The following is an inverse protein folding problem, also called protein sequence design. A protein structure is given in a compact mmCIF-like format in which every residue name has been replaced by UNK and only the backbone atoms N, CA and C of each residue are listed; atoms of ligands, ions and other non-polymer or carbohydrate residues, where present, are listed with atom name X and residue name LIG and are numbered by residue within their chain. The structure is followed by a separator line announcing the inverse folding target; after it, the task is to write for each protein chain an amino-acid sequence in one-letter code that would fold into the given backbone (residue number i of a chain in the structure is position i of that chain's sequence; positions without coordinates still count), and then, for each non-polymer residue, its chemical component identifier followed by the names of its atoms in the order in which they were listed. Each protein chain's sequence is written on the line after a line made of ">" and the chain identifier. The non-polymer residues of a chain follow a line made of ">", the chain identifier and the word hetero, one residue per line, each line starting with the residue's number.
data_IF_867987571316
#
_entry.id   IF_867987571316
#
_cell.length_a   1.000
_cell.length_b   1.000
_cell.length_c   1.000
_cell.angle_alpha   90.00
_cell.angle_beta   90.00
_cell.angle_gamma   90.00
#
_symmetry.space_group_name_H-M   'P 1'
#
loop_
_entity.id
_entity.type
_entity.pdbx_description
1 polymer ?
#
# COMPACT_ATOMS: atom_id res chain seq x y z
N UNK A 1 -16.88 -9.40 5.72
CA UNK A 1 -16.39 -10.31 4.99
C UNK A 1 -15.03 -10.41 4.92
N UNK A 2 -14.06 -10.62 4.46
CA UNK A 2 -12.51 -10.77 4.53
C UNK A 2 -12.08 -9.93 3.27
N UNK A 3 -11.21 -9.03 4.03
CA UNK A 3 -10.39 -8.01 3.28
C UNK A 3 -9.67 -9.47 1.91
N UNK A 4 -9.82 -8.76 0.72
CA UNK A 4 -9.41 -9.67 -0.74
C UNK A 4 -8.16 -8.82 -0.76
N UNK A 5 -8.14 -7.70 -1.28
CA UNK A 5 -7.09 -7.04 -1.66
C UNK A 5 -7.13 -5.42 -1.49
N UNK A 6 -6.31 -4.87 -1.15
CA UNK A 6 -6.37 -2.96 -1.26
C UNK A 6 -5.79 -2.63 -2.46
N UNK A 7 -6.60 -1.53 -3.32
CA UNK A 7 -6.37 -0.88 -4.70
C UNK A 7 -5.73 0.11 -4.40
N UNK A 8 -4.76 0.98 -5.12
CA UNK A 8 -4.33 2.34 -4.70
C UNK A 8 -4.02 2.93 -5.68
N UNK A 9 -4.40 3.38 -6.05
CA UNK A 9 -4.04 4.90 -7.47
C UNK A 9 -2.85 5.53 -6.31
N UNK A 10 -1.69 5.07 -6.84
CA UNK A 10 0.02 5.44 -7.07
C UNK A 10 0.19 6.80 -6.82
N UNK A 11 -0.34 7.51 -7.82
CA UNK A 11 0.23 8.80 -7.79
C UNK A 11 -1.25 9.86 -7.33
N UNK A 12 -2.48 9.40 -6.85
CA UNK A 12 -3.34 10.00 -5.62
C UNK A 12 -2.77 9.91 -4.42
N UNK A 13 -2.12 9.03 -3.94
CA UNK A 13 -1.58 8.85 -3.04
C UNK A 13 -0.38 9.61 -2.64
N UNK A 14 0.55 9.72 -3.69
CA UNK A 14 1.87 10.75 -3.58
C UNK A 14 1.09 11.78 -3.64
N UNK A 15 0.18 12.14 -4.62
CA UNK A 15 0.16 13.98 -4.18
C UNK A 15 -0.83 14.01 -2.77
N UNK A 16 -1.53 13.44 -1.94
CA UNK A 16 -1.64 13.31 -0.81
C UNK A 16 -0.97 13.26 0.68
N UNK A 17 0.57 12.84 0.05
CA UNK A 17 1.35 12.15 0.99
C UNK A 17 3.02 13.25 0.87
N UNK A 18 3.01 14.40 0.87
CA UNK A 18 4.05 15.12 0.49
C UNK A 18 5.18 14.79 1.71
N UNK A 19 5.07 14.46 2.32
CA UNK A 19 6.45 13.95 3.30
C UNK A 19 7.38 12.51 2.67
N UNK A 20 6.11 12.06 2.19
CA UNK A 20 6.82 11.04 1.39
C UNK A 20 7.44 11.09 0.23
N UNK A 21 8.89 10.88 0.33
CA UNK A 21 9.95 11.65 -0.90
C UNK A 21 10.22 12.82 -1.01
N UNK A 22 9.65 13.66 -0.02
CA UNK A 22 9.67 15.01 0.31
C UNK A 22 10.95 15.65 -0.87
N UNK A 23 10.48 16.39 -1.30
CA UNK A 23 11.36 17.53 -2.77
C UNK A 23 11.64 16.55 -4.00
N UNK A 24 10.92 15.29 -4.22
CA UNK A 24 10.90 14.55 -5.31
C UNK A 24 9.33 14.91 -5.98
N UNK A 25 9.84 15.00 -7.67
CA UNK A 25 8.33 15.48 -8.34
C UNK A 25 7.50 13.72 -8.00
N UNK A 26 6.34 14.45 -8.24
CA UNK A 26 5.35 13.54 -7.44
C UNK A 26 5.15 12.16 -8.59
N UNK A 27 5.34 12.24 -9.88
CA UNK A 27 5.14 11.44 -11.14
C UNK A 27 6.98 10.77 -11.03
N UNK A 28 7.60 10.89 -10.16
CA UNK A 28 9.17 10.86 -10.75
C UNK A 28 9.06 9.01 -9.98
N UNK A 29 10.42 8.38 -10.85
CA UNK A 29 10.50 7.28 -10.45
C UNK A 29 11.08 6.66 -9.28
N UNK A 30 12.02 7.92 -8.41
CA UNK A 30 12.13 7.45 -6.90
C UNK A 30 11.25 7.93 -6.34
N UNK A 31 9.99 8.86 -6.06
CA UNK A 31 8.45 9.04 -5.71
C UNK A 31 8.03 7.51 -5.36
N UNK A 32 7.98 6.92 -6.94
CA UNK A 32 7.28 5.14 -6.94
C UNK A 32 7.94 4.65 -6.19
N UNK A 33 9.46 4.55 -6.13
CA UNK A 33 10.24 3.61 -5.58
C UNK A 33 9.92 3.67 -3.87
N UNK A 34 10.22 4.85 -3.23
CA UNK A 34 9.65 5.05 -1.97
C UNK A 34 8.20 4.90 -1.21
N UNK A 35 7.38 5.02 -2.44
CA UNK A 35 5.62 4.38 -2.32
C UNK A 35 5.90 2.58 -2.13
N UNK A 36 6.50 1.75 -2.92
CA UNK A 36 6.52 0.81 -3.25
C UNK A 36 7.23 0.19 -1.78
N UNK A 37 8.24 0.64 -1.80
CA UNK A 37 9.01 0.63 -0.29
C UNK A 37 7.96 0.67 0.54
N UNK A 38 7.42 1.89 1.17
CA UNK A 38 6.15 1.82 2.03
C UNK A 38 5.19 1.01 2.15
N UNK A 39 4.31 0.90 0.84
CA UNK A 39 3.76 -0.47 0.51
C UNK A 39 3.91 -2.06 1.32
N UNK A 40 5.40 -2.26 0.52
CA UNK A 40 5.79 -3.36 1.13
C UNK A 40 6.33 -3.16 2.83
N UNK A 41 6.60 -2.68 3.22
CA UNK A 41 6.42 -2.63 4.58
C UNK A 41 5.43 -2.55 5.01
N UNK A 42 4.07 -1.96 4.69
CA UNK A 42 2.80 -1.89 4.81
C UNK A 42 2.29 -3.80 5.01
N UNK A 43 2.65 -3.88 3.79
CA UNK A 43 1.93 -5.50 3.31
C UNK A 43 2.79 -6.71 4.73
N UNK A 44 4.59 -6.56 4.81
CA UNK A 44 4.70 -7.36 5.37
C UNK A 44 4.32 -7.19 7.12
N UNK A 45 3.86 -5.76 7.32
CA UNK A 45 3.36 -5.80 9.18
C UNK A 45 1.77 -6.28 9.11
N UNK A 46 0.98 -6.31 7.84
CA UNK A 46 -0.21 -6.69 8.31
C UNK A 46 -0.65 -7.63 7.34
N UNK A 47 0.20 -8.46 6.78
CA UNK A 47 -0.46 -9.52 5.40
C UNK A 47 -1.16 -8.80 4.62
N UNK A 48 -1.75 -7.70 4.38
CA UNK A 48 -3.12 -7.12 3.48
C UNK A 48 -2.29 -7.00 1.93
N UNK A 49 -2.89 -8.08 1.05
CA UNK A 49 -2.39 -8.01 -0.56
C UNK A 49 -3.14 -6.71 -0.98
N UNK A 50 -1.84 -6.03 -1.29
CA UNK A 50 -1.82 -5.21 -1.99
C UNK A 50 -1.27 -4.75 -3.76
N UNK A 51 -2.80 -3.62 -4.50
CA UNK A 51 -2.12 -3.23 -5.57
C UNK A 51 -1.74 -2.00 -6.10
N UNK A 52 -0.94 -1.68 -6.45
CA UNK A 52 -1.04 -0.06 -6.43
C UNK A 52 -0.53 0.16 -8.01
N UNK A 53 -1.46 0.75 -8.78
CA UNK A 53 -1.81 1.18 -9.89
C UNK A 53 -1.12 2.70 -10.32
N UNK A 54 -0.62 2.59 -11.21
CA UNK A 54 -0.04 4.27 -11.89
C UNK A 54 -0.35 4.32 -12.98
N UNK A 55 -0.96 5.52 -13.53
CA UNK A 55 -1.21 5.80 -14.77
C UNK A 55 0.46 5.90 -16.06
N UNK A 56 -0.26 5.01 -16.70
CA UNK A 56 1.33 5.02 -17.28
C UNK A 56 1.08 5.78 -18.56
N UNK A 57 0.20 7.40 -18.88
CA UNK A 57 0.50 8.32 -19.64
C UNK A 57 1.63 9.01 -19.63
N UNK A 58 2.09 8.78 -18.16
CA UNK A 58 3.40 9.72 -17.91
C UNK A 58 4.52 8.66 -17.77
N UNK A 59 4.44 7.83 -18.04
CA UNK A 59 5.71 6.80 -17.22
C UNK A 59 6.98 7.14 -18.99
N UNK A 60 8.08 6.78 -18.53
CA UNK A 60 8.95 7.37 -19.11
C UNK A 60 8.99 6.06 -20.39
N UNK A 61 9.50 6.18 -21.76
CA UNK A 61 9.48 4.85 -22.39
C UNK A 61 10.44 3.58 -22.09
N UNK A 62 10.06 2.50 -22.29
CA UNK A 62 10.65 1.61 -21.79
C UNK A 62 9.82 0.98 -20.13
N UNK A 63 9.05 1.69 -19.41
CA UNK A 63 8.99 1.16 -18.46
C UNK A 63 7.72 0.07 -18.55
N UNK A 64 8.47 -1.10 -17.42
CA UNK A 64 7.28 -2.36 -17.85
C UNK A 64 6.74 -2.11 -17.28
N UNK A 65 5.19 -2.43 -17.90
CA UNK A 65 3.93 -2.67 -17.35
C UNK A 65 3.23 -3.33 -16.60
N UNK A 66 4.16 -4.22 -15.42
CA UNK A 66 4.21 -4.44 -14.26
C UNK A 66 5.81 -4.94 -13.58
N UNK A 67 5.82 -4.13 -12.35
CA UNK A 67 6.71 -3.71 -11.63
C UNK A 67 6.18 -4.46 -10.25
N UNK A 68 6.30 -6.13 -10.14
CA UNK A 68 5.35 -7.14 -8.92
C UNK A 68 6.80 -7.47 -8.03
N UNK A 69 6.34 -7.34 -6.65
CA UNK A 69 7.00 -8.35 -6.14
C UNK A 69 6.12 -9.36 -5.68
N UNK A 70 6.66 -10.57 -4.93
CA UNK A 70 5.68 -11.33 -4.12
C UNK A 70 4.73 -10.50 -3.33
N UNK A 71 5.24 -9.14 -2.76
CA UNK A 71 4.62 -8.74 -1.05
C UNK A 71 3.61 -7.68 -2.13
N UNK A 72 3.97 -7.02 -3.54
CA UNK A 72 2.69 -5.98 -3.65
C UNK A 72 3.18 -5.73 -5.01
N UNK A 73 2.02 -5.85 -5.88
CA UNK A 73 1.52 -5.58 -7.36
C UNK A 73 1.89 -4.63 -7.63
N UNK A 74 2.49 -3.82 -8.49
CA UNK A 74 2.63 -2.58 -9.61
C UNK A 74 1.92 -2.69 -11.06
N UNK A 75 1.14 -2.41 -11.01
CA UNK A 75 0.47 -1.94 -12.58
C UNK A 75 0.79 -0.60 -13.18
N UNK A 76 0.88 -0.45 -14.77
CA UNK A 76 0.98 0.15 -15.27
C UNK A 76 -0.14 0.41 -15.94
N UNK A 77 -0.48 1.55 -16.44
CA UNK A 77 -1.50 2.32 -17.17
C UNK A 77 -1.13 2.08 -18.77
N UNK A 78 -1.87 1.11 -19.75
CA UNK A 78 -1.49 0.96 -21.40
C UNK A 78 -2.09 2.81 -22.27
N UNK A 79 -1.71 2.97 -23.13
CA UNK A 79 -2.14 4.04 -23.75
C UNK A 79 -3.95 3.84 -24.19
N UNK A 80 -4.36 4.89 -23.49
CA UNK A 80 -6.47 4.99 -23.93
C UNK A 80 -6.50 4.38 -22.63
N UNK A 81 -6.25 3.99 -21.69
CA UNK A 81 -6.19 3.33 -20.04
C UNK A 81 -6.21 4.09 -19.17
N UNK A 82 -6.80 4.54 -18.10
CA UNK A 82 -6.39 4.98 -16.64
C UNK A 82 -6.40 4.52 -15.57
N UNK A 83 -5.56 5.00 -15.02
CA UNK A 83 -5.29 4.05 -13.17
C UNK A 83 -6.81 3.76 -12.91
N UNK A 84 -7.88 4.74 -12.66
CA UNK A 84 -9.19 4.57 -12.04
C UNK A 84 -9.76 3.42 -13.13
N UNK A 85 -9.48 3.57 -14.27
CA UNK A 85 -10.39 2.32 -15.41
C UNK A 85 -9.83 0.84 -15.13
N UNK A 86 -8.60 0.42 -14.58
CA UNK A 86 -7.69 -0.67 -14.00
C UNK A 86 -8.33 -0.98 -12.76
N UNK A 87 -8.44 0.36 -12.05
CA UNK A 87 -8.75 0.04 -10.62
C UNK A 87 -10.06 -0.77 -10.50
N UNK A 88 -11.44 0.23 -10.97
CA UNK A 88 -12.95 0.19 -11.34
C UNK A 88 -13.06 -1.75 -11.72
N UNK A 89 -12.40 -2.35 -12.47
CA UNK A 89 -11.94 -3.34 -13.55
C UNK A 89 -11.43 -4.72 -12.21
N UNK A 90 -10.41 -4.17 -11.65
CA UNK A 90 -9.84 -4.93 -10.63
C UNK A 90 -11.10 -5.39 -9.23
N UNK A 91 -11.68 -4.39 -9.09
CA UNK A 91 -12.46 -4.41 -7.59
C UNK A 91 -14.04 -5.14 -8.06
N UNK A 92 -14.50 -4.95 -9.32
CA UNK A 92 -14.93 -5.53 -10.05
C UNK A 92 -14.73 -7.25 -9.74
N UNK A 93 -13.61 -7.61 -10.02
CA UNK A 93 -12.68 -9.10 -10.02
C UNK A 93 -12.95 -9.42 -8.83
N UNK A 94 -12.54 -8.52 -8.19
CA UNK A 94 -12.33 -9.18 -6.33
C UNK A 94 -13.68 -9.58 -5.54
N UNK A 95 -15.09 -8.89 -5.83
CA UNK A 95 -15.93 -8.84 -5.34
C UNK A 95 -16.25 -10.38 -5.17
N UNK A 96 -15.97 -11.28 -6.30
CA UNK A 96 -16.03 -13.03 -5.46
C UNK A 96 -15.40 -13.34 -4.63
N UNK A 97 -14.08 -12.61 -4.56
CA UNK A 97 -12.81 -13.15 -3.51
C UNK A 97 -13.10 -12.44 -1.78
N UNK A 98 -14.11 -11.67 -1.90
CA UNK A 98 -14.50 -10.65 -0.47
C UNK A 98 -13.93 -9.69 -0.77
N UNK A 99 -14.27 -8.55 0.44
CA UNK A 99 -14.18 -7.41 -0.18
C UNK A 99 -12.98 -6.21 -0.75
N UNK A 100 -12.75 -5.56 -1.73
CA UNK A 100 -12.18 -4.90 -1.66
C UNK A 100 -11.58 -3.39 -1.16
N UNK A 101 -10.94 -2.77 -0.84
CA UNK A 101 -10.57 -1.76 -0.41
C UNK A 101 -10.28 -1.07 -1.08
N UNK A 102 -11.01 0.07 -2.13
CA UNK A 102 -10.08 1.34 -2.46
C UNK A 102 -10.07 2.03 -1.74
N UNK A 103 -8.54 2.80 -2.61
CA UNK A 103 -8.10 3.65 -1.52
C UNK A 103 -8.10 5.20 -2.61
N UNK A 104 -9.42 6.54 -2.33
CA UNK A 104 -9.37 7.51 -3.53
C UNK A 104 -9.77 8.61 -2.95
N UNK A 105 -9.63 9.47 -3.08
CA UNK A 105 -10.05 10.96 -2.72
C UNK A 105 -11.05 11.30 -3.57
N UNK A 106 -11.82 10.77 -5.11
CA UNK A 106 -12.57 11.09 -5.79
C UNK A 106 -13.97 10.72 -5.37
N UNK A 107 -14.67 11.27 -5.43
CA UNK A 107 -15.59 11.18 -5.11
C UNK A 107 -16.79 10.51 -6.02
N UNK A 108 -16.62 10.36 -7.69
CA UNK A 108 -17.08 9.62 -8.39
C UNK A 108 -16.84 8.58 -8.57
N UNK A 109 -15.37 8.30 -8.26
CA UNK A 109 -14.83 6.87 -8.24
C UNK A 109 -15.03 6.05 -6.82
N UNK A 110 -15.27 6.71 -5.89
CA UNK A 110 -16.11 5.85 -4.44
C UNK A 110 -17.39 5.55 -4.84
N UNK A 111 -18.20 6.72 -5.59
CA UNK A 111 -19.38 5.67 -5.77
C UNK A 111 -19.44 4.88 -6.68
N UNK A 112 -18.45 4.72 -7.73
CA UNK A 112 -18.39 3.56 -8.89
C UNK A 112 -18.09 2.32 -8.43
N UNK A 113 -16.94 2.31 -7.08
CA UNK A 113 -16.85 1.02 -6.54
C UNK A 113 -17.41 0.64 -5.45
N UNK A 114 -17.75 1.72 -4.42
CA UNK A 114 -19.07 0.88 -3.56
C UNK A 114 -20.38 0.34 -4.38
N UNK A 115 -20.37 1.15 -5.53
CA UNK A 115 -21.64 0.20 -6.32
C UNK A 115 -21.34 -1.08 -6.58
N UNK A 116 -20.17 -1.78 -6.44
CA UNK A 116 -19.37 -2.77 -7.06
C UNK A 116 -19.84 -3.84 -5.77
N UNK A 117 -19.74 -3.08 -4.65
CA UNK A 117 -19.44 -3.70 -3.81
C UNK A 117 -18.02 -3.74 -2.49
N UNK A 118 -17.43 -3.11 -2.99
CA UNK A 118 -16.07 -2.52 -2.68
C UNK A 118 -16.41 -1.53 -1.39
N UNK A 119 -15.30 -1.57 -0.78
CA UNK A 119 -15.01 -0.57 0.35
C UNK A 119 -14.24 0.33 -0.15
N UNK A 120 -14.51 1.61 0.17
CA UNK A 120 -13.64 3.06 -0.46
C UNK A 120 -12.85 3.72 0.73
N UNK A 121 -11.82 3.80 1.26
CA UNK A 121 -10.87 5.00 2.03
C UNK A 121 -10.50 6.17 1.34
N UNK A 122 -9.95 7.38 2.08
CA UNK A 122 -9.61 8.49 1.56
C UNK A 122 -8.11 8.53 1.85
N UNK A 123 -7.52 8.98 0.77
CA UNK A 123 -5.55 8.91 0.89
C UNK A 123 -5.38 9.36 2.16
N UNK A 124 -5.85 10.00 3.04
CA UNK A 124 -5.16 10.71 4.19
C UNK A 124 -5.71 9.39 5.61
N UNK A 125 -7.06 8.97 5.23
CA UNK A 125 -7.27 7.65 6.20
C UNK A 125 -6.28 6.35 5.83
N UNK A 126 -6.18 6.09 4.95
CA UNK A 126 -4.99 4.99 4.24
C UNK A 126 -3.48 5.65 5.22
N UNK A 127 -3.01 6.45 4.93
CA UNK A 127 -1.53 7.00 5.25
C UNK A 127 -1.98 7.29 6.95
N UNK A 128 -2.57 6.87 7.53
CA UNK A 128 -3.14 7.02 8.91
C UNK A 128 -2.78 5.33 9.18
N UNK A 129 -3.56 4.48 8.55
CA UNK A 129 -3.74 3.09 8.70
C UNK A 129 -2.17 2.93 8.61
N UNK A 130 -1.32 3.04 7.58
CA UNK A 130 -0.02 2.91 7.63
C UNK A 130 0.74 3.40 8.72
N UNK A 131 0.86 4.64 8.66
CA UNK A 131 1.55 4.59 10.31
C UNK A 131 1.12 3.69 11.33
N UNK A 132 0.22 3.67 11.25
CA UNK A 132 -0.51 3.26 13.02
C UNK A 132 0.32 1.43 12.84
N UNK A 133 0.23 1.32 11.59
CA UNK A 133 0.30 -0.46 11.51
C UNK A 133 2.26 -0.30 11.83
N UNK A 134 2.71 0.39 11.01
CA UNK A 134 4.29 0.86 11.03
C UNK A 134 4.80 1.04 12.54
N UNK A 135 4.02 1.86 13.48
CA UNK A 135 4.34 2.32 14.55
C UNK A 135 4.05 0.93 15.39
N UNK A 136 3.04 0.23 15.51
CA UNK A 136 2.91 -0.67 16.43
C UNK A 136 3.79 -1.88 15.75
N UNK A 137 4.29 -2.05 14.36
CA UNK A 137 5.24 -3.40 14.65
C UNK A 137 6.35 -3.01 15.07
N UNK A 138 7.09 -1.85 15.29
CA UNK A 138 7.94 -1.14 15.49
C UNK A 138 7.78 -1.41 17.15
N UNK A 139 6.69 -0.99 18.11
CA UNK A 139 6.54 -1.07 19.28
C UNK A 139 6.44 -2.33 19.79
N UNK A 140 6.14 -3.57 18.98
CA UNK A 140 6.58 -4.97 19.07
C UNK A 140 7.32 -5.46 19.47
N UNK A 141 8.30 -5.03 18.32
CA UNK A 141 10.06 -5.61 17.69
C UNK A 141 10.68 -4.93 19.00
N UNK A 142 10.27 -3.63 19.56
CA UNK A 142 10.68 -3.32 21.11
C UNK A 142 10.58 -3.83 22.09
N UNK A 143 9.66 -4.30 22.13
CA UNK A 143 8.89 -4.98 23.54
C UNK A 143 9.61 -6.63 23.36
N UNK A 144 9.29 -6.91 22.11
CA UNK A 144 10.38 -8.49 22.08
C UNK A 144 11.51 -8.60 22.52
N UNK A 145 12.39 -7.49 21.58
CA UNK A 145 14.13 -7.16 21.98
C UNK A 145 14.40 -7.29 23.67
N UNK A 146 13.16 -6.27 24.10
CA UNK A 146 13.43 -5.85 25.69
C UNK A 146 13.30 -7.30 26.45
N UNK A 147 12.55 -7.90 25.97
CA UNK A 147 12.18 -9.54 26.55
C UNK A 147 13.29 -10.37 26.41
N UNK A 148 13.62 -10.23 25.63
CA UNK A 148 14.62 -11.47 24.94
C UNK A 148 16.18 -11.07 26.14
N UNK A 149 16.79 -9.39 25.81
CA UNK A 149 17.57 -9.16 26.86
C UNK A 149 17.53 -9.26 28.04
N UNK A 150 16.19 -8.73 28.63
CA UNK A 150 15.77 -9.22 29.94
C UNK A 150 15.55 -11.04 30.51
N UNK A 151 15.13 -12.01 29.49
CA UNK A 151 15.61 -13.14 29.63
C UNK A 151 17.17 -13.32 29.61
N UNK A 152 17.31 -13.28 28.75
CA UNK A 152 18.67 -13.57 28.59
C UNK A 152 19.89 -13.31 30.22
N UNK A 153 19.84 -11.85 30.58
CA UNK A 153 19.81 -11.65 31.97
C UNK A 153 19.86 -12.18 32.93
N UNK A 154 18.86 -12.79 33.31
CA UNK A 154 18.02 -13.42 33.97
C UNK A 154 18.27 -15.00 34.08
N UNK A 155 19.04 -15.55 32.99
CA UNK A 155 19.49 -16.94 33.09
C UNK A 155 20.64 -17.33 34.38
N UNK A 156 20.12 -18.64 34.66
CA UNK A 156 21.40 -18.77 35.69
C UNK A 156 22.72 -19.45 35.64
N UNK A 157 22.92 -19.52 34.02
CA UNK A 157 24.35 -19.57 34.07
C UNK A 157 25.07 -18.42 33.53
N UNK A 158 24.40 -16.93 33.89
CA UNK A 158 24.73 -15.40 34.03
C UNK A 158 25.31 -15.49 35.85
N UNK A 159 24.95 -15.93 36.57
CA UNK A 159 25.42 -15.90 37.93
C UNK A 159 26.75 -16.51 38.65
N UNK A 160 27.04 -17.02 37.72
CA UNK A 160 28.64 -17.70 37.99
C UNK A 160 29.59 -16.98 37.80
#
# INVERSE_FOLDING_TARGET
>A
MALARILVDGYSLLHNWPELAAGQPRHSERARDELIHVMTRYHDATGEPITVFFDGAGAPAGTPANESSTAVEILFSRAGQTADQMIERAAYRFQKHGEALVITDDHAERDIVTSMGAAAASCANFIRMIENALTELRDELRGHNRAERNRFNRSPEHKK
#
